data_IF_768067680661
#
_entry.id   IF_768067680661
#
_cell.length_a   1.000
_cell.length_b   1.000
_cell.length_c   1.000
_cell.angle_alpha   90.00
_cell.angle_beta   90.00
_cell.angle_gamma   90.00
#
_symmetry.space_group_name_H-M   'P 1'
#
loop_
_entity.id
_entity.type
_entity.pdbx_description
1 polymer ?
#
# COMPACT_ATOMS: atom_id res chain seq x y z
N UNK A 1 -62.22 49.61 -32.35
CA UNK A 1 -63.03 50.77 -32.54
C UNK A 1 -62.83 52.03 -32.77
N UNK A 2 -62.75 53.25 -32.55
CA UNK A 2 -63.25 54.58 -32.05
C UNK A 2 -64.58 54.54 -31.11
N UNK A 3 -64.99 55.57 -29.96
CA UNK A 3 -64.49 56.97 -30.08
C UNK A 3 -64.49 57.69 -28.95
N UNK A 4 -63.32 58.95 -28.72
CA UNK A 4 -63.68 59.41 -27.49
C UNK A 4 -65.08 60.45 -26.90
N UNK A 5 -64.99 60.93 -25.86
CA UNK A 5 -64.42 62.42 -25.94
C UNK A 5 -64.50 62.68 -24.28
N UNK A 6 -63.59 63.28 -23.99
CA UNK A 6 -63.26 64.08 -23.22
C UNK A 6 -64.35 65.49 -23.28
N UNK A 7 -64.88 65.65 -22.05
CA UNK A 7 -65.39 67.24 -21.95
C UNK A 7 -65.04 67.96 -20.87
N UNK A 8 -64.18 68.60 -20.68
CA UNK A 8 -64.12 69.44 -19.36
C UNK A 8 -64.80 70.53 -19.03
N UNK A 9 -65.34 70.57 -18.24
CA UNK A 9 -65.98 72.02 -17.72
C UNK A 9 -67.32 71.86 -16.24
N UNK A 10 -67.33 72.35 -15.17
CA UNK A 10 -66.52 72.85 -14.41
C UNK A 10 -66.99 72.70 -12.85
N UNK A 11 -66.07 72.41 -11.77
CA UNK A 11 -66.41 73.07 -10.55
C UNK A 11 -66.76 72.02 -9.39
N UNK A 12 -65.45 72.10 -8.50
CA UNK A 12 -65.31 71.15 -7.32
C UNK A 12 -65.69 70.01 -7.15
N UNK A 13 -64.93 69.11 -7.10
CA UNK A 13 -65.00 67.55 -6.74
C UNK A 13 -63.94 67.47 -6.01
N UNK A 14 -63.76 66.24 -5.20
CA UNK A 14 -63.15 65.20 -4.48
C UNK A 14 -62.48 65.51 -3.37
N UNK A 15 -62.10 64.76 -2.24
CA UNK A 15 -62.05 63.16 -2.43
C UNK A 15 -63.11 62.61 -1.51
N UNK A 16 -64.16 61.74 -1.66
CA UNK A 16 -64.69 60.87 -0.39
C UNK A 16 -63.90 59.23 -0.75
N UNK A 17 -63.71 58.66 0.11
CA UNK A 17 -62.55 57.63 -0.39
C UNK A 17 -63.82 56.33 -0.30
N UNK A 18 -63.98 55.99 -1.46
CA UNK A 18 -65.05 54.66 -1.81
C UNK A 18 -64.05 53.27 -1.72
N UNK A 19 -64.74 52.75 -0.58
CA UNK A 19 -64.10 51.41 -0.47
C UNK A 19 -65.53 50.12 -0.98
N UNK A 20 -64.60 49.33 -1.94
CA UNK A 20 -65.51 48.18 -2.93
C UNK A 20 -65.53 46.85 -2.42
N UNK A 21 -66.01 46.49 -1.44
CA UNK A 21 -66.27 45.00 -1.81
C UNK A 21 -65.96 44.21 -2.86
N UNK A 22 -65.70 43.07 -3.31
CA UNK A 22 -65.69 42.14 -4.43
C UNK A 22 -66.04 40.31 -3.78
N UNK A 23 -66.74 39.93 -4.82
CA UNK A 23 -66.95 38.69 -4.64
C UNK A 23 -65.94 38.10 -5.06
N UNK A 24 -65.82 36.81 -3.90
CA UNK A 24 -64.97 35.89 -3.73
C UNK A 24 -64.19 35.09 -5.34
N UNK A 25 -65.87 34.65 -5.82
CA UNK A 25 -65.39 34.30 -7.08
C UNK A 25 -65.53 34.27 -8.51
N UNK A 26 -66.19 35.86 -8.42
CA UNK A 26 -66.11 36.26 -10.05
C UNK A 26 -65.31 37.76 -9.71
N UNK A 27 -64.53 37.98 -9.07
CA UNK A 27 -63.79 39.35 -8.59
C UNK A 27 -64.88 40.52 -9.28
N UNK A 28 -65.72 40.50 -9.11
CA UNK A 28 -66.86 42.00 -9.50
C UNK A 28 -67.25 42.78 -8.02
N UNK A 29 -66.92 43.93 -8.00
CA UNK A 29 -67.33 44.89 -7.16
C UNK A 29 -68.57 45.02 -7.11
N UNK A 30 -69.28 44.55 -5.20
CA UNK A 30 -70.16 44.00 -4.40
C UNK A 30 -70.82 45.44 -4.03
N UNK A 31 -71.72 45.77 -4.30
CA UNK A 31 -72.69 46.75 -3.34
C UNK A 31 -73.19 46.46 -2.55
N UNK A 32 -72.70 46.52 -1.19
CA UNK A 32 -73.16 45.86 0.08
C UNK A 32 -74.47 46.99 0.66
N UNK A 33 -75.53 46.24 0.89
CA UNK A 33 -76.81 46.77 1.21
C UNK A 33 -76.41 47.83 2.65
N UNK A 34 -77.42 49.01 2.73
CA UNK A 34 -77.19 49.91 3.44
C UNK A 34 -77.38 49.43 4.60
N UNK A 35 -78.33 48.16 5.31
CA UNK A 35 -78.23 47.33 6.40
C UNK A 35 -77.36 47.13 7.00
N UNK A 36 -76.24 46.47 6.30
CA UNK A 36 -74.55 46.22 6.51
C UNK A 36 -74.06 47.49 7.49
N UNK A 37 -74.43 48.84 7.69
CA UNK A 37 -74.47 49.47 8.24
C UNK A 37 -74.77 49.93 9.59
N UNK A 38 -75.56 49.47 10.11
CA UNK A 38 -76.17 49.01 11.20
C UNK A 38 -76.70 47.80 11.96
N UNK A 39 -75.90 46.84 11.83
CA UNK A 39 -75.45 45.50 12.51
C UNK A 39 -75.04 45.75 13.98
N UNK A 40 -75.93 45.46 14.58
CA UNK A 40 -75.81 45.92 16.03
C UNK A 40 -74.77 44.58 16.72
N UNK A 41 -74.25 44.79 17.38
CA UNK A 41 -73.36 43.67 18.28
C UNK A 41 -74.05 42.47 18.27
N UNK A 42 -75.18 42.16 18.83
CA UNK A 42 -76.15 41.27 19.19
C UNK A 42 -76.57 40.57 18.21
N UNK A 43 -76.52 41.37 16.58
CA UNK A 43 -76.91 40.26 15.65
C UNK A 43 -75.57 39.33 15.25
N UNK A 44 -74.86 40.32 15.49
CA UNK A 44 -73.72 39.44 14.68
C UNK A 44 -73.36 38.60 15.87
N UNK A 45 -73.09 38.37 16.54
CA UNK A 45 -73.34 36.77 18.03
C UNK A 45 -74.00 36.34 17.58
N UNK A 46 -75.33 36.25 16.92
CA UNK A 46 -76.66 35.16 16.76
C UNK A 46 -76.00 34.50 14.84
N UNK A 47 -75.79 35.54 14.23
CA UNK A 47 -75.10 35.16 12.92
C UNK A 47 -74.01 34.32 13.31
N UNK A 48 -72.93 34.12 14.46
CA UNK A 48 -71.61 33.69 14.12
C UNK A 48 -72.03 32.39 15.16
N UNK A 49 -73.66 32.02 15.29
CA UNK A 49 -73.91 30.44 16.02
C UNK A 49 -73.65 29.59 14.90
N UNK A 50 -72.51 28.23 15.94
CA UNK A 50 -72.64 27.37 14.50
C UNK A 50 -73.77 26.75 13.83
N UNK A 51 -74.03 26.13 12.59
CA UNK A 51 -75.54 25.49 12.38
C UNK A 51 -75.19 24.35 12.69
N UNK A 52 -76.12 23.84 13.26
CA UNK A 52 -76.31 22.32 13.76
C UNK A 52 -76.64 21.38 12.76
N UNK A 53 -75.55 20.83 12.32
CA UNK A 53 -75.86 19.61 11.71
C UNK A 53 -76.10 18.58 12.50
N UNK A 54 -77.52 18.41 12.43
CA UNK A 54 -77.89 16.51 12.72
C UNK A 54 -77.47 15.86 11.71
N UNK A 55 -76.57 15.12 12.30
CA UNK A 55 -75.59 13.66 11.85
C UNK A 55 -76.60 12.80 12.95
N UNK A 56 -77.37 11.77 12.19
CA UNK A 56 -77.81 10.58 12.74
C UNK A 56 -76.70 9.82 12.75
N UNK A 57 -75.55 9.82 13.65
CA UNK A 57 -74.31 8.56 14.05
C UNK A 57 -73.91 9.36 15.83
N UNK A 58 -74.68 8.33 16.74
CA UNK A 58 -74.29 8.96 17.78
C UNK A 58 -72.63 8.36 18.45
N UNK A 59 -71.56 8.89 17.56
CA UNK A 59 -70.09 9.25 17.85
C UNK A 59 -69.71 10.43 17.87
N UNK A 60 -69.35 11.18 19.08
CA UNK A 60 -68.91 12.49 19.94
C UNK A 60 -67.69 12.39 18.83
N UNK A 61 -67.45 13.50 17.66
CA UNK A 61 -66.26 13.57 17.34
C UNK A 61 -66.23 15.08 17.32
N UNK A 62 -65.05 15.36 17.96
CA UNK A 62 -64.46 16.51 17.81
C UNK A 62 -64.18 17.92 17.50
N UNK A 63 -65.26 18.73 17.75
CA UNK A 63 -65.85 20.28 17.50
C UNK A 63 -64.15 20.93 17.37
N UNK A 64 -63.77 21.47 15.93
CA UNK A 64 -62.74 22.33 16.33
C UNK A 64 -63.21 23.88 17.12
N UNK A 65 -62.44 24.16 18.28
CA UNK A 65 -63.26 24.86 19.28
C UNK A 65 -63.26 26.48 18.48
N UNK A 66 -64.70 26.67 17.64
CA UNK A 66 -64.19 27.96 17.35
C UNK A 66 -64.00 29.13 18.83
N UNK A 67 -63.03 29.48 18.72
CA UNK A 67 -63.24 30.37 19.86
C UNK A 67 -63.92 31.90 19.55
N UNK A 68 -64.84 31.88 20.52
CA UNK A 68 -65.50 33.31 20.19
C UNK A 68 -65.19 34.52 20.39
N UNK A 69 -64.58 35.04 18.78
CA UNK A 69 -64.12 36.53 18.64
C UNK A 69 -65.08 37.59 19.42
N UNK A 70 -64.75 37.37 20.53
CA UNK A 70 -65.96 39.06 20.88
C UNK A 70 -64.85 40.42 20.37
N UNK A 71 -65.88 41.17 19.95
CA UNK A 71 -65.33 42.61 19.15
C UNK A 71 -64.85 43.66 19.99
N UNK A 72 -64.35 43.15 21.65
CA UNK A 72 -63.77 43.57 22.58
C UNK A 72 -62.32 43.51 22.49
N UNK A 73 -61.94 42.62 21.53
CA UNK A 73 -60.18 42.29 21.98
C UNK A 73 -59.25 42.35 21.02
N UNK A 74 -59.42 43.73 20.53
CA UNK A 74 -58.38 44.31 19.38
C UNK A 74 -57.89 45.63 20.65
N UNK A 75 -57.24 45.27 21.66
CA UNK A 75 -56.36 46.82 22.07
C UNK A 75 -55.02 46.69 21.20
N UNK A 76 -54.28 47.85 20.73
CA UNK A 76 -53.19 47.37 20.28
C UNK A 76 -51.55 46.58 20.58
N UNK A 77 -51.29 45.90 19.32
CA UNK A 77 -49.96 45.02 19.53
C UNK A 77 -49.05 45.65 18.78
N UNK A 78 -47.38 45.86 18.51
CA UNK A 78 -46.74 46.71 18.19
C UNK A 78 -45.89 46.54 17.31
N UNK A 79 -46.82 44.85 16.66
CA UNK A 79 -45.20 44.30 15.60
C UNK A 79 -46.15 44.74 14.01
N UNK A 80 -46.14 45.98 14.03
CA UNK A 80 -46.40 46.80 12.23
C UNK A 80 -44.70 46.69 11.87
N UNK A 81 -44.24 45.79 11.46
CA UNK A 81 -42.93 45.72 10.47
C UNK A 81 -42.71 46.82 9.75
N UNK A 82 -42.09 47.97 10.16
CA UNK A 82 -42.26 49.23 8.85
C UNK A 82 -41.18 48.56 7.89
N UNK A 83 -41.27 47.99 6.93
CA UNK A 83 -39.93 47.81 5.84
C UNK A 83 -39.82 49.00 4.69
N UNK A 84 -39.01 49.93 4.50
CA UNK A 84 -38.51 50.63 3.72
C UNK A 84 -37.70 49.56 2.61
N UNK A 85 -38.07 49.54 1.04
CA UNK A 85 -37.36 49.16 0.20
C UNK A 85 -37.03 49.65 -0.85
N UNK A 86 -36.13 50.23 -1.45
CA UNK A 86 -36.66 51.48 -2.43
C UNK A 86 -36.89 50.71 -4.32
N UNK A 87 -37.53 51.81 -4.92
CA UNK A 87 -37.91 51.44 -6.17
C UNK A 87 -37.43 50.70 -7.14
N UNK A 88 -38.05 49.07 -8.16
CA UNK A 88 -38.79 49.14 -9.42
C UNK A 88 -38.91 47.81 -9.66
N UNK A 89 -40.11 48.10 -10.14
CA UNK A 89 -41.17 46.57 -11.16
C UNK A 89 -40.65 45.26 -10.97
N UNK A 90 -41.64 44.39 -11.02
CA UNK A 90 -43.24 44.39 -11.58
C UNK A 90 -43.83 42.64 -10.96
N UNK A 91 -45.00 43.22 -10.51
CA UNK A 91 -46.08 42.12 -10.73
C UNK A 91 -45.76 41.02 -9.99
N UNK A 92 -46.48 40.80 -8.81
CA UNK A 92 -47.05 39.46 -8.24
C UNK A 92 -48.09 40.28 -6.82
N UNK A 93 -49.21 40.47 -7.36
CA UNK A 93 -50.04 41.41 -6.88
C UNK A 93 -50.75 40.78 -5.39
N UNK A 94 -50.00 40.90 -3.99
CA UNK A 94 -50.98 41.04 -3.18
C UNK A 94 -52.06 42.13 -3.01
N UNK A 95 -53.01 41.91 -3.21
CA UNK A 95 -53.79 43.15 -2.49
C UNK A 95 -54.16 43.78 -1.31
N UNK A 96 -52.52 44.08 -1.06
CA UNK A 96 -52.76 44.50 0.70
C UNK A 96 -53.01 46.33 0.43
N UNK A 97 -53.85 46.96 1.10
CA UNK A 97 -54.41 47.96 0.57
C UNK A 97 -53.34 49.05 0.94
N UNK A 98 -53.18 49.97 0.14
CA UNK A 98 -52.49 51.33 0.51
C UNK A 98 -53.31 52.56 0.23
N UNK A 99 -53.63 53.18 1.37
CA UNK A 99 -54.25 54.67 1.68
C UNK A 99 -53.39 56.02 1.24
N UNK A 100 -53.51 56.74 0.36
CA UNK A 100 -52.94 57.72 0.27
C UNK A 100 -53.54 58.65 0.47
N UNK A 101 -53.55 59.70 1.49
CA UNK A 101 -53.96 61.22 1.50
C UNK A 101 -54.19 61.43 3.15
N UNK A 102 -53.27 62.57 3.10
CA UNK A 102 -53.04 63.41 4.38
C UNK A 102 -54.87 64.34 4.80
N UNK A 103 -55.65 63.59 5.39
CA UNK A 103 -56.67 64.48 6.00
C UNK A 103 -57.59 64.56 7.79
N UNK A 104 -58.09 65.00 7.62
CA UNK A 104 -58.38 65.77 9.54
C UNK A 104 -59.15 64.45 9.96
N UNK A 105 -58.63 64.56 11.82
CA UNK A 105 -59.07 63.48 12.48
C UNK A 105 -60.19 63.53 13.20
N UNK A 106 -61.32 63.93 12.90
CA UNK A 106 -62.59 63.40 12.84
C UNK A 106 -63.37 62.32 12.88
N UNK A 107 -63.52 62.35 11.61
CA UNK A 107 -64.76 60.85 10.92
C UNK A 107 -64.45 59.69 10.61
N UNK A 108 -62.81 59.20 11.18
CA UNK A 108 -62.07 57.79 10.59
C UNK A 108 -63.09 56.75 11.60
N UNK A 109 -63.15 56.81 12.85
CA UNK A 109 -63.32 55.91 13.68
C UNK A 109 -64.86 54.95 13.71
N UNK A 110 -65.62 56.00 12.74
CA UNK A 110 -67.33 55.26 12.41
C UNK A 110 -66.41 54.29 10.86
N UNK A 111 -66.13 54.79 10.34
CA UNK A 111 -65.57 53.83 8.78
C UNK A 111 -64.73 52.85 9.49
N UNK A 112 -63.27 52.81 10.00
CA UNK A 112 -63.18 51.83 10.51
C UNK A 112 -63.33 50.15 11.13
N UNK A 113 -64.51 50.95 12.06
CA UNK A 113 -65.11 50.42 12.88
C UNK A 113 -66.08 48.81 11.71
N UNK A 114 -66.44 49.94 10.87
CA UNK A 114 -67.74 49.22 9.99
C UNK A 114 -66.82 48.31 8.85
N UNK A 115 -65.70 48.44 8.22
CA UNK A 115 -64.96 48.02 7.36
C UNK A 115 -64.45 46.41 8.43
N UNK A 116 -63.98 46.45 9.24
CA UNK A 116 -64.07 45.25 10.42
C UNK A 116 -65.09 44.50 10.90
N UNK A 117 -65.94 45.14 10.28
CA UNK A 117 -67.35 44.72 11.28
C UNK A 117 -67.68 43.02 9.64
N UNK A 118 -67.72 43.96 8.98
CA UNK A 118 -68.00 43.43 7.72
C UNK A 118 -66.59 42.65 7.39
N UNK A 119 -65.47 42.66 7.86
CA UNK A 119 -64.39 41.53 7.46
C UNK A 119 -64.73 40.56 8.23
N UNK A 120 -64.92 40.92 9.38
CA UNK A 120 -64.86 39.81 10.47
C UNK A 120 -66.40 38.45 9.77
N UNK A 121 -67.49 39.08 9.11
CA UNK A 121 -68.50 38.36 8.81
C UNK A 121 -68.20 37.40 7.88
N UNK A 122 -67.72 38.13 7.01
CA UNK A 122 -67.24 37.40 5.44
C UNK A 122 -66.15 36.08 5.95
N UNK A 123 -65.22 36.53 6.79
CA UNK A 123 -63.86 35.03 7.30
C UNK A 123 -64.61 34.33 8.28
N UNK A 124 -66.05 34.55 8.80
CA UNK A 124 -66.71 33.68 9.69
C UNK A 124 -67.30 32.98 8.51
N UNK A 125 -68.56 33.14 7.71
CA UNK A 125 -69.10 32.83 6.52
C UNK A 125 -67.79 31.89 5.52
N UNK A 126 -67.04 32.71 5.52
CA UNK A 126 -66.23 31.42 4.59
C UNK A 126 -65.49 30.62 5.58
N UNK A 127 -65.93 30.56 6.79
CA UNK A 127 -64.81 29.30 7.55
C UNK A 127 -66.47 28.54 8.11
N UNK A 128 -67.36 28.46 7.30
CA UNK A 128 -68.61 27.62 7.68
C UNK A 128 -69.01 27.11 6.29
N UNK A 129 -68.62 27.29 5.29
CA UNK A 129 -69.24 26.83 4.26
C UNK A 129 -67.57 26.30 3.20
N UNK A 130 -68.18 25.77 2.35
CA UNK A 130 -67.06 25.10 1.55
C UNK A 130 -66.78 26.30 0.44
N UNK A 131 -67.18 27.56 0.24
CA UNK A 131 -66.83 28.58 -0.30
C UNK A 131 -65.98 29.82 0.18
N UNK A 132 -65.45 30.64 -0.43
CA UNK A 132 -65.39 32.12 0.00
C UNK A 132 -66.47 33.48 0.36
N UNK A 133 -66.56 33.84 1.20
CA UNK A 133 -67.43 34.72 0.65
C UNK A 133 -67.44 36.43 1.03
N UNK A 134 -67.33 37.34 0.26
CA UNK A 134 -68.95 37.54 0.15
C UNK A 134 -68.98 37.11 -1.43
N UNK A 135 -70.21 36.12 -1.99
CA UNK A 135 -70.65 35.60 -3.54
C UNK A 135 -71.59 37.19 -4.29
N UNK A 136 -71.59 37.44 -4.83
CA UNK A 136 -72.74 37.97 -5.99
C UNK A 136 -73.74 36.85 -6.03
N UNK A 137 -74.94 37.87 -6.09
CA UNK A 137 -76.66 36.89 -6.73
C UNK A 137 -76.15 36.00 -7.38
N UNK A 138 -75.65 36.82 -9.06
CA UNK A 138 -75.36 35.43 -9.84
C UNK A 138 -74.54 34.33 -9.61
N UNK A 139 -73.60 34.11 -8.36
CA UNK A 139 -72.74 33.51 -8.32
C UNK A 139 -73.46 32.22 -6.73
N UNK A 140 -74.41 33.32 -6.11
CA UNK A 140 -74.81 32.45 -5.24
C UNK A 140 -75.96 31.49 -5.77
N UNK A 141 -76.79 31.96 -6.53
CA UNK A 141 -78.01 31.34 -7.62
C UNK A 141 -77.04 30.11 -8.60
N UNK A 142 -76.05 30.12 -9.09
CA UNK A 142 -75.30 29.12 -9.45
C UNK A 142 -74.90 28.22 -8.37
N UNK A 143 -74.40 28.55 -7.19
CA UNK A 143 -74.23 27.45 -5.83
C UNK A 143 -75.37 26.90 -5.61
N UNK A 144 -76.21 27.35 -5.79
CA UNK A 144 -77.71 26.89 -5.24
C UNK A 144 -78.00 25.73 -6.02
N UNK A 145 -77.96 26.14 -7.47
CA UNK A 145 -78.27 25.18 -8.44
C UNK A 145 -77.79 23.78 -8.02
N UNK A 146 -76.05 24.04 -7.95
CA UNK A 146 -75.23 22.75 -7.67
C UNK A 146 -75.26 22.32 -6.38
N UNK A 147 -76.09 22.46 -5.27
CA UNK A 147 -76.26 22.12 -4.10
C UNK A 147 -77.79 21.29 -4.56
N UNK A 148 -78.72 22.00 -5.15
CA UNK A 148 -79.89 21.53 -5.55
C UNK A 148 -79.57 19.68 -6.47
N UNK A 149 -78.63 19.91 -7.22
CA UNK A 149 -78.40 18.97 -8.24
C UNK A 149 -77.65 17.79 -7.02
N UNK A 150 -76.51 18.06 -6.19
CA UNK A 150 -76.14 17.10 -5.37
C UNK A 150 -76.86 16.82 -4.34
N UNK A 151 -78.02 17.37 -3.91
CA UNK A 151 -79.23 16.97 -2.98
C UNK A 151 -79.92 15.80 -3.81
N UNK A 152 -80.40 16.18 -5.28
CA UNK A 152 -81.47 15.39 -6.18
C UNK A 152 -80.47 13.79 -6.04
N UNK A 153 -79.04 14.42 -6.47
CA UNK A 153 -78.31 12.67 -6.68
C UNK A 153 -78.20 11.85 -5.44
N UNK A 154 -77.95 13.00 -4.14
CA UNK A 154 -78.24 12.00 -2.68
C UNK A 154 -79.32 11.09 -3.02
N UNK A 155 -80.64 12.01 -3.25
CA UNK A 155 -82.33 11.33 -2.87
C UNK A 155 -82.39 10.09 -3.94
N UNK A 156 -81.76 10.11 -5.31
CA UNK A 156 -81.74 8.98 -5.81
C UNK A 156 -81.10 8.21 -5.57
N UNK A 157 -79.78 8.18 -5.00
CA UNK A 157 -79.33 6.98 -4.36
C UNK A 157 -79.32 6.22 -3.30
N UNK A 158 -80.08 7.32 -2.30
CA UNK A 158 -80.88 6.70 -1.34
C UNK A 158 -82.20 5.95 -1.71
N UNK A 159 -83.01 6.04 -2.49
CA UNK A 159 -84.03 5.36 -3.45
C UNK A 159 -83.39 4.02 -3.71
N UNK A 160 -82.43 4.35 -4.71
CA UNK A 160 -81.79 3.31 -5.34
C UNK A 160 -81.41 1.45 -4.03
N UNK A 161 -80.88 2.57 -3.29
CA UNK A 161 -80.63 2.00 -1.68
C UNK A 161 -81.58 1.02 -1.40
N UNK A 162 -82.81 1.56 -0.92
CA UNK A 162 -84.13 1.25 -0.17
C UNK A 162 -84.56 0.45 -1.28
N UNK A 163 -84.65 0.58 -2.70
CA UNK A 163 -85.50 -0.59 -3.46
C UNK A 163 -84.19 -1.92 -3.92
N UNK A 164 -83.12 -1.94 -3.51
CA UNK A 164 -82.24 -2.89 -3.19
C UNK A 164 -82.52 -3.82 -2.06
N UNK A 165 -82.72 -3.43 -0.41
CA UNK A 165 -83.32 -3.65 0.21
C UNK A 165 -84.05 -4.51 0.19
N UNK A 166 -85.05 -3.97 -0.14
CA UNK A 166 -86.69 -4.50 -0.64
C UNK A 166 -86.82 -5.44 -1.57
N UNK A 167 -86.22 -5.48 -2.31
CA UNK A 167 -85.76 -6.57 -3.61
C UNK A 167 -84.93 -8.11 -2.47
N UNK A 168 -83.91 -7.51 -1.89
CA UNK A 168 -83.51 -8.24 -0.54
C UNK A 168 -84.20 -9.28 0.12
N UNK A 169 -85.09 -8.33 0.59
CA UNK A 169 -86.28 -9.02 1.78
C UNK A 169 -87.29 -9.89 1.09
N UNK A 170 -87.82 -9.56 0.05
CA UNK A 170 -89.02 -9.60 -0.84
C UNK A 170 -88.35 -11.27 -1.58
N UNK A 171 -87.02 -11.71 -1.63
CA UNK A 171 -86.83 -12.74 -2.23
C UNK A 171 -86.81 -13.58 -0.88
N UNK A 172 -87.92 -14.45 -0.72
CA UNK A 172 -87.93 -15.24 0.01
C UNK A 172 -87.74 -16.81 -0.58
N UNK A 173 -86.35 -16.40 -1.15
CA UNK A 173 -85.64 -17.90 -1.23
C UNK A 173 -85.93 -18.45 -0.01
N UNK A 174 -86.32 -19.85 -0.21
CA UNK A 174 -86.18 -20.83 1.27
C UNK A 174 -84.71 -21.18 0.92
N UNK A 175 -83.74 -20.21 1.47
CA UNK A 175 -82.36 -20.58 2.46
C UNK A 175 -82.47 -21.84 3.28
N UNK A 176 -81.79 -22.24 3.17
CA UNK A 176 -82.30 -24.09 3.52
C UNK A 176 -80.96 -23.60 5.00
N UNK A 177 -81.95 -23.15 6.12
CA UNK A 177 -80.89 -22.47 7.21
C UNK A 177 -80.27 -23.80 7.80
N UNK A 178 -80.96 -24.50 7.90
CA UNK A 178 -80.30 -25.69 8.36
C UNK A 178 -78.89 -26.11 7.67
N UNK A 179 -78.77 -26.28 6.31
CA UNK A 179 -77.64 -26.58 5.54
C UNK A 179 -76.98 -25.63 5.95
N UNK A 180 -77.30 -24.14 5.93
CA UNK A 180 -76.11 -22.88 6.43
C UNK A 180 -75.63 -23.22 7.96
N UNK A 181 -76.51 -23.64 8.62
CA UNK A 181 -75.82 -23.46 10.23
C UNK A 181 -75.20 -24.91 9.94
N UNK A 182 -75.11 -25.98 9.36
CA UNK A 182 -74.08 -27.23 8.92
C UNK A 182 -72.67 -26.92 8.55
N UNK A 183 -72.62 -25.83 7.85
CA UNK A 183 -71.88 -25.21 6.97
C UNK A 183 -70.86 -24.14 7.58
N UNK A 184 -71.96 -23.45 8.54
CA UNK A 184 -71.25 -22.68 9.86
C UNK A 184 -70.11 -23.80 10.44
N UNK A 185 -70.98 -24.53 11.36
CA UNK A 185 -70.56 -25.60 11.75
C UNK A 185 -68.73 -26.28 11.64
N UNK A 186 -69.25 -26.49 10.06
CA UNK A 186 -67.97 -26.93 9.42
C UNK A 186 -66.63 -25.51 9.04
N UNK A 187 -67.02 -24.93 9.34
CA UNK A 187 -66.29 -23.50 8.94
C UNK A 187 -65.71 -23.03 9.94
N UNK A 188 -65.85 -22.79 11.20
CA UNK A 188 -65.43 -22.48 12.39
C UNK A 188 -65.02 -24.16 12.92
N UNK A 189 -65.25 -24.86 12.82
CA UNK A 189 -64.31 -26.18 12.68
C UNK A 189 -63.04 -26.21 12.05
N UNK A 190 -62.53 -25.71 10.97
CA UNK A 190 -61.80 -25.35 10.30
C UNK A 190 -61.10 -24.20 10.25
N UNK A 191 -61.51 -22.83 11.12
CA UNK A 191 -61.00 -21.73 11.29
C UNK A 191 -60.39 -22.04 12.59
N UNK A 192 -60.76 -22.76 13.46
CA UNK A 192 -60.12 -23.28 14.83
C UNK A 192 -59.02 -23.89 14.59
N UNK A 193 -58.75 -25.34 13.54
CA UNK A 193 -57.63 -25.47 13.24
C UNK A 193 -56.46 -24.91 12.35
N UNK A 194 -56.99 -23.97 11.67
CA UNK A 194 -56.22 -23.29 10.90
C UNK A 194 -55.58 -22.25 11.86
N UNK A 195 -56.32 -21.30 12.85
CA UNK A 195 -55.65 -20.64 13.94
C UNK A 195 -54.77 -21.53 14.46
N UNK A 196 -54.76 -23.23 14.92
CA UNK A 196 -53.83 -23.39 15.67
C UNK A 196 -52.57 -23.90 14.72
N UNK A 197 -52.78 -24.03 13.61
CA UNK A 197 -51.11 -24.49 12.58
C UNK A 197 -50.74 -22.96 12.66
N UNK A 198 -51.56 -21.81 12.11
CA UNK A 198 -50.70 -20.37 12.30
C UNK A 198 -49.86 -20.19 13.70
N UNK A 199 -50.34 -20.17 15.01
CA UNK A 199 -50.06 -20.21 15.69
C UNK A 199 -48.41 -20.87 16.18
N UNK A 200 -48.39 -22.35 15.46
CA UNK A 200 -47.38 -23.09 15.49
C UNK A 200 -46.65 -22.41 14.76
N UNK A 201 -46.90 -22.37 13.43
CA UNK A 201 -46.00 -21.44 12.47
C UNK A 201 -45.58 -20.58 13.28
N UNK A 202 -45.96 -19.65 13.64
CA UNK A 202 -45.14 -18.43 14.04
C UNK A 202 -44.80 -18.48 15.03
N UNK A 203 -44.72 -19.43 16.15
CA UNK A 203 -43.58 -19.96 17.20
C UNK A 203 -42.61 -20.34 16.48
N UNK A 204 -42.84 -20.81 15.26
CA UNK A 204 -41.41 -21.37 14.87
C UNK A 204 -40.76 -21.17 13.61
N UNK A 205 -41.53 -19.48 13.51
CA UNK A 205 -40.81 -18.56 12.70
C UNK A 205 -39.83 -17.55 13.70
N UNK A 206 -40.83 -17.49 14.92
CA UNK A 206 -39.56 -16.47 15.79
C UNK A 206 -38.57 -17.43 16.41
N UNK A 207 -38.10 -18.47 16.41
CA UNK A 207 -37.44 -19.87 16.78
C UNK A 207 -36.24 -19.45 15.57
N UNK A 208 -36.66 -19.53 14.47
CA UNK A 208 -35.74 -19.61 13.33
C UNK A 208 -35.23 -18.00 13.23
N UNK A 209 -35.92 -16.64 13.51
CA UNK A 209 -35.59 -15.55 13.49
C UNK A 209 -34.76 -15.41 14.38
N UNK A 210 -34.72 -15.71 15.82
CA UNK A 210 -33.91 -15.91 16.88
C UNK A 210 -32.47 -16.82 16.81
N UNK A 211 -32.70 -18.14 16.40
CA UNK A 211 -31.45 -18.58 15.58
C UNK A 211 -30.93 -18.08 14.46
N UNK A 212 -31.16 -17.41 13.78
CA UNK A 212 -30.21 -16.37 12.70
C UNK A 212 -30.08 -15.45 13.70
N UNK A 213 -30.27 -14.98 14.46
CA UNK A 213 -29.86 -13.87 14.85
C UNK A 213 -28.51 -14.14 15.52
N UNK A 214 -28.30 -15.13 16.44
CA UNK A 214 -27.38 -15.85 16.91
C UNK A 214 -26.53 -16.06 15.77
N UNK A 215 -26.79 -16.53 15.07
CA UNK A 215 -25.52 -17.13 14.42
C UNK A 215 -24.74 -15.85 13.48
N UNK A 216 -25.52 -14.89 13.00
CA UNK A 216 -25.24 -13.41 12.54
C UNK A 216 -23.96 -12.82 13.67
N UNK A 217 -24.84 -12.65 14.61
CA UNK A 217 -23.66 -12.66 15.66
C UNK A 217 -22.19 -13.32 15.64
N UNK A 218 -22.63 -14.40 15.99
CA UNK A 218 -20.90 -15.10 15.78
C UNK A 218 -20.63 -15.38 14.52
N UNK A 219 -20.95 -14.74 13.49
CA UNK A 219 -20.40 -14.70 12.13
C UNK A 219 -19.80 -13.46 12.25
N UNK A 220 -20.34 -12.29 12.85
CA UNK A 220 -19.52 -11.05 12.66
C UNK A 220 -18.70 -11.55 14.08
N UNK A 221 -18.34 -11.84 14.77
CA UNK A 221 -17.60 -12.44 15.87
C UNK A 221 -16.10 -13.14 15.03
N UNK A 222 -16.44 -14.03 14.46
CA UNK A 222 -15.53 -14.88 13.53
C UNK A 222 -15.03 -14.30 12.65
N UNK A 223 -15.09 -12.98 12.02
CA UNK A 223 -14.93 -12.31 11.17
C UNK A 223 -14.27 -11.38 11.61
N UNK A 224 -14.10 -10.73 12.85
CA UNK A 224 -13.18 -9.92 13.61
C UNK A 224 -12.09 -10.92 13.60
N UNK A 225 -12.18 -12.21 14.11
CA UNK A 225 -11.09 -12.70 14.46
C UNK A 225 -10.37 -12.88 13.29
N UNK A 226 -10.97 -13.35 12.26
CA UNK A 226 -10.04 -13.94 10.97
C UNK A 226 -9.32 -12.47 10.52
N UNK A 227 -10.32 -10.80 10.47
CA UNK A 227 -8.94 -10.21 10.04
C UNK A 227 -8.23 -9.99 11.29
N UNK A 228 -8.14 -10.29 12.26
CA UNK A 228 -7.01 -9.82 13.04
C UNK A 228 -6.02 -10.94 12.87
N UNK A 229 -6.22 -12.42 12.88
CA UNK A 229 -5.45 -13.41 12.04
C UNK A 229 -4.71 -12.82 10.89
N UNK A 230 -5.30 -12.47 9.63
CA UNK A 230 -4.41 -11.62 8.41
C UNK A 230 -3.74 -10.71 8.62
N UNK A 231 -4.17 -10.11 9.64
CA UNK A 231 -3.25 -8.51 9.95
C UNK A 231 -1.63 -9.28 10.80
N UNK A 232 -2.02 -10.43 11.97
CA UNK A 232 -0.82 -10.76 11.76
C UNK A 232 0.17 -11.90 11.61
N UNK A 233 -0.22 -12.44 9.84
CA UNK A 233 -0.03 -13.33 9.26
C UNK A 233 0.82 -12.52 8.30
N UNK A 234 0.21 -11.04 7.89
CA UNK A 234 0.56 -10.49 7.04
C UNK A 234 2.28 -9.80 7.85
N UNK A 235 1.76 -9.49 8.98
CA UNK A 235 3.10 -8.89 9.52
C UNK A 235 4.08 -9.78 9.95
N UNK A 236 3.76 -11.18 10.43
CA UNK A 236 4.72 -12.54 9.80
C UNK A 236 5.38 -12.54 8.63
N UNK A 237 4.72 -12.74 7.37
CA UNK A 237 5.05 -12.87 5.84
C UNK A 237 5.97 -11.57 5.87
N UNK A 238 5.98 -10.46 6.38
CA UNK A 238 7.11 -9.57 6.27
C UNK A 238 8.12 -9.48 6.75
N UNK A 239 8.28 -9.90 7.82
CA UNK A 239 9.15 -10.39 8.77
C UNK A 239 10.26 -11.72 7.95
N UNK A 240 9.44 -12.54 7.43
CA UNK A 240 9.96 -13.61 7.01
C UNK A 240 10.83 -13.41 5.53
N UNK A 241 10.43 -12.33 5.22
CA UNK A 241 10.60 -11.40 3.79
C UNK A 241 12.58 -10.88 4.25
N UNK A 242 11.68 -9.85 5.13
CA UNK A 242 13.14 -9.01 5.27
C UNK A 242 14.14 -10.20 5.80
N UNK A 243 13.85 -11.28 6.56
CA UNK A 243 15.00 -12.31 7.49
C UNK A 243 15.55 -13.13 5.56
N UNK A 244 15.18 -13.29 4.80
CA UNK A 244 15.37 -14.21 3.21
C UNK A 244 16.22 -13.02 2.81
N UNK A 245 15.68 -11.68 2.50
CA UNK A 245 16.90 -10.76 2.02
C UNK A 245 18.04 -10.87 2.65
N UNK A 246 18.09 -10.66 4.67
CA UNK A 246 19.04 -10.69 5.30
C UNK A 246 20.14 -11.71 5.27
N UNK A 247 19.29 -13.51 4.83
CA UNK A 247 19.79 -14.48 4.94
C UNK A 247 20.79 -14.91 3.46
N UNK A 248 20.33 -13.96 2.36
CA UNK A 248 20.85 -13.64 1.00
C UNK A 248 22.24 -12.93 0.75
N UNK A 249 21.75 -11.72 1.62
CA UNK A 249 23.06 -10.96 1.64
C UNK A 249 24.08 -11.65 2.25
N UNK A 250 24.18 -12.50 3.50
CA UNK A 250 25.51 -13.03 4.26
C UNK A 250 25.58 -13.71 3.64
N UNK A 251 24.52 -14.61 2.83
CA UNK A 251 25.43 -15.68 2.02
C UNK A 251 26.19 -15.20 0.58
N UNK A 252 25.74 -14.37 0.41
CA UNK A 252 26.64 -14.08 -1.13
C UNK A 252 27.94 -13.21 -0.50
N UNK A 253 28.12 -12.63 0.79
CA UNK A 253 29.56 -12.49 1.19
C UNK A 253 30.22 -13.24 1.59
N UNK A 254 29.31 -14.55 2.41
CA UNK A 254 30.40 -15.84 2.50
C UNK A 254 31.19 -16.38 1.35
N UNK A 255 29.80 -16.40 0.15
CA UNK A 255 30.50 -16.35 -1.49
C UNK A 255 31.67 -15.66 -1.71
N UNK A 256 31.60 -14.51 -1.63
CA UNK A 256 32.55 -13.69 -2.12
C UNK A 256 33.71 -13.96 -1.20
N UNK A 257 33.80 -13.74 0.05
CA UNK A 257 34.83 -13.94 0.90
C UNK A 257 35.16 -15.37 0.61
N UNK A 258 34.74 -16.42 0.56
CA UNK A 258 35.18 -17.74 0.07
C UNK A 258 35.86 -18.28 -1.46
N UNK A 259 35.57 -17.14 -2.09
CA UNK A 259 35.98 -16.56 -3.68
C UNK A 259 37.25 -16.14 -3.79
N UNK A 260 37.44 -15.09 -2.81
CA UNK A 260 38.59 -14.66 -2.05
C UNK A 260 40.02 -15.52 -1.33
N UNK A 261 39.13 -15.60 -0.44
CA UNK A 261 40.23 -17.28 0.27
C UNK A 261 40.79 -18.07 -1.17
N UNK A 262 40.00 -18.87 -1.90
CA UNK A 262 40.20 -19.86 -3.03
C UNK A 262 41.48 -19.06 -3.56
N UNK A 263 41.13 -17.78 -4.18
CA UNK A 263 42.13 -17.17 -4.84
C UNK A 263 43.77 -17.06 -3.93
N UNK A 264 43.56 -16.53 -3.06
CA UNK A 264 44.76 -16.48 -2.35
C UNK A 264 45.28 -18.42 -1.79
N UNK A 265 44.39 -18.94 -1.64
CA UNK A 265 45.37 -20.38 -1.75
C UNK A 265 46.04 -21.18 -2.77
N UNK A 266 45.20 -20.12 -3.86
CA UNK A 266 45.58 -20.68 -5.11
C UNK A 266 46.93 -19.95 -5.79
N UNK A 267 47.13 -18.96 -5.16
CA UNK A 267 48.76 -17.97 -5.63
C UNK A 267 49.67 -18.10 -4.54
N UNK A 268 50.36 -19.56 -4.51
CA UNK A 268 51.46 -19.20 -4.20
C UNK A 268 52.44 -18.95 -4.02
N UNK A 269 52.61 -17.44 -3.09
CA UNK A 269 53.95 -16.53 -3.22
C UNK A 269 55.31 -17.59 -4.05
N UNK A 270 55.66 -18.48 -3.65
CA UNK A 270 56.71 -19.16 -3.95
C UNK A 270 57.07 -19.97 -5.09
N UNK A 271 55.94 -20.26 -5.88
CA UNK A 271 55.72 -20.84 -6.97
C UNK A 271 55.48 -19.47 -7.71
N UNK A 272 54.68 -18.55 -7.68
CA UNK A 272 54.64 -16.77 -8.64
C UNK A 272 56.25 -16.38 -8.07
N UNK A 273 57.03 -16.44 -7.29
CA UNK A 273 58.04 -15.67 -7.90
C UNK A 273 59.47 -16.47 -7.81
N UNK A 274 59.58 -17.62 -7.98
CA UNK A 274 60.44 -18.76 -8.24
C UNK A 274 59.72 -19.90 -9.44
N UNK A 275 59.62 -19.31 -10.76
CA UNK A 275 58.78 -20.13 -11.66
C UNK A 275 60.06 -21.29 -12.08
N UNK A 276 60.03 -22.71 -11.75
CA UNK A 276 61.03 -23.62 -12.14
C UNK A 276 60.26 -24.62 -12.93
N UNK A 277 61.03 -24.37 -14.24
CA UNK A 277 60.69 -24.95 -15.46
C UNK A 277 61.49 -25.95 -16.91
N UNK A 278 60.70 -26.31 -17.56
CA UNK A 278 62.23 -26.55 -18.26
C UNK A 278 61.72 -26.91 -20.07
N UNK A 279 63.18 -26.22 -20.42
CA UNK A 279 62.89 -26.12 -21.84
C UNK A 279 63.46 -26.98 -22.62
N UNK A 280 63.51 -27.85 -23.40
CA UNK A 280 63.77 -28.90 -23.64
C UNK A 280 65.01 -29.65 -23.01
N UNK A 281 66.12 -29.87 -23.05
CA UNK A 281 67.01 -30.30 -22.53
C UNK A 281 67.86 -29.36 -21.32
N UNK A 282 67.33 -28.25 -20.83
CA UNK A 282 67.17 -26.83 -20.13
C UNK A 282 66.41 -27.29 -18.95
N UNK A 283 66.73 -26.94 -17.58
CA UNK A 283 66.33 -26.45 -16.67
C UNK A 283 66.28 -25.18 -16.84
N UNK A 284 64.81 -24.34 -16.24
CA UNK A 284 65.05 -22.65 -16.79
C UNK A 284 64.26 -22.33 -14.74
N UNK A 285 64.69 -21.28 -14.71
CA UNK A 285 64.07 -20.73 -13.31
C UNK A 285 64.10 -19.26 -13.87
N UNK A 286 62.89 -18.80 -13.47
CA UNK A 286 62.23 -17.12 -13.44
C UNK A 286 62.48 -16.98 -15.33
N UNK A 287 62.31 -17.83 -16.45
CA UNK A 287 62.37 -17.69 -17.53
C UNK A 287 64.12 -17.57 -18.12
N UNK A 288 64.68 -17.65 -17.06
CA UNK A 288 66.57 -18.30 -17.50
C UNK A 288 66.63 -19.22 -17.36
N UNK A 289 67.74 -19.95 -18.71
CA UNK A 289 68.14 -20.86 -19.12
C UNK A 289 69.46 -21.27 -17.74
N UNK A 290 69.38 -22.46 -17.44
CA UNK A 290 70.76 -22.74 -16.99
C UNK A 290 71.19 -24.02 -17.36
N UNK A 291 72.25 -23.60 -17.80
CA UNK A 291 73.27 -24.98 -18.66
C UNK A 291 73.91 -24.23 -19.85
N UNK A 292 74.60 -25.11 -20.79
CA UNK A 292 74.95 -24.76 -22.15
C UNK A 292 75.17 -25.74 -22.64
N UNK A 293 75.26 -25.98 -24.14
CA UNK A 293 74.87 -27.22 -24.99
C UNK A 293 75.84 -26.19 -26.34
N UNK A 294 76.46 -27.42 -27.30
CA UNK A 294 77.21 -27.29 -27.84
C UNK A 294 76.54 -26.54 -29.08
N UNK A 295 75.36 -26.77 -29.51
CA UNK A 295 74.79 -26.21 -30.79
C UNK A 295 73.45 -25.16 -29.98
N UNK A 296 73.63 -24.64 -28.87
CA UNK A 296 72.83 -23.41 -28.17
C UNK A 296 73.59 -22.86 -26.95
N UNK A 297 74.58 -22.29 -27.03
CA UNK A 297 75.45 -20.97 -26.16
C UNK A 297 74.32 -19.91 -26.16
N UNK A 298 74.21 -20.32 -24.62
CA UNK A 298 73.43 -19.65 -23.61
C UNK A 298 74.04 -18.54 -22.99
N UNK A 299 74.42 -17.31 -22.80
CA UNK A 299 75.09 -16.50 -22.37
C UNK A 299 75.71 -16.42 -20.85
N UNK A 300 76.51 -16.37 -20.55
CA UNK A 300 76.98 -16.22 -18.95
C UNK A 300 76.01 -15.26 -17.94
N UNK A 301 75.95 -14.33 -18.72
CA UNK A 301 74.97 -13.24 -17.90
C UNK A 301 73.63 -14.02 -17.37
N UNK A 302 72.87 -14.50 -18.13
CA UNK A 302 72.16 -14.94 -18.03
C UNK A 302 71.94 -16.65 -16.73
N UNK A 303 73.20 -17.30 -17.88
CA UNK A 303 73.95 -18.35 -16.34
C UNK A 303 73.41 -17.90 -14.87
N UNK A 304 74.57 -17.19 -15.02
CA UNK A 304 74.66 -16.30 -13.29
C UNK A 304 73.53 -15.92 -12.64
N UNK A 305 72.35 -15.57 -13.74
CA UNK A 305 71.07 -14.75 -13.38
C UNK A 305 70.43 -15.60 -12.68
N UNK A 306 70.20 -17.38 -13.17
CA UNK A 306 69.60 -18.46 -13.01
C UNK A 306 70.92 -18.90 -11.47
N UNK A 307 71.69 -19.07 -11.47
CA UNK A 307 72.34 -19.00 -10.03
C UNK A 307 72.13 -18.24 -9.42
N UNK A 308 72.00 -17.37 -9.14
CA UNK A 308 71.55 -16.14 -8.36
C UNK A 308 69.93 -16.36 -8.00
N UNK A 309 69.40 -16.77 -8.93
CA UNK A 309 67.79 -17.15 -8.78
C UNK A 309 67.42 -18.06 -7.75
N UNK A 310 68.42 -19.31 -8.20
CA UNK A 310 68.60 -20.18 -7.10
C UNK A 310 68.79 -20.24 -5.74
N UNK A 311 70.03 -19.55 -5.71
CA UNK A 311 70.77 -19.38 -4.47
C UNK A 311 69.57 -18.61 -3.45
N UNK A 312 68.88 -17.53 -4.22
CA UNK A 312 67.65 -16.58 -3.53
C UNK A 312 66.66 -17.92 -2.84
N UNK A 313 66.38 -18.44 -3.41
CA UNK A 313 65.40 -19.72 -3.48
C UNK A 313 65.66 -20.50 -2.27
N UNK A 314 67.03 -21.42 -2.43
CA UNK A 314 67.63 -21.79 -1.94
C UNK A 314 67.15 -21.22 -0.07
N UNK A 315 68.25 -19.84 -0.21
CA UNK A 315 68.22 -19.68 1.15
C UNK A 315 67.07 -18.82 1.58
N UNK A 316 65.67 -18.45 1.12
CA UNK A 316 64.56 -18.29 1.40
C UNK A 316 63.92 -19.46 1.81
N UNK A 317 64.49 -20.63 1.23
CA UNK A 317 63.82 -21.89 1.93
C UNK A 317 64.16 -22.61 3.35
N UNK A 318 65.44 -22.29 3.13
CA UNK A 318 66.16 -22.44 4.67
C UNK A 318 65.51 -21.03 5.50
N UNK A 319 65.63 -20.08 5.42
CA UNK A 319 65.02 -19.52 6.44
C UNK A 319 63.16 -19.70 6.49
N UNK A 320 62.67 -20.32 5.37
CA UNK A 320 61.35 -20.27 5.81
C UNK A 320 61.18 -21.89 6.80
N UNK A 321 61.91 -22.95 6.60
CA UNK A 321 62.44 -24.05 7.36
C UNK A 321 63.62 -23.76 8.91
N UNK A 322 63.68 -22.13 9.34
CA UNK A 322 65.30 -21.46 9.89
C UNK A 322 65.89 -22.75 10.17
N UNK A 323 66.43 -23.31 9.36
CA UNK A 323 67.45 -24.00 8.89
C UNK A 323 69.23 -22.96 8.86
N UNK A 324 70.16 -23.26 9.82
CA UNK A 324 71.37 -22.44 9.54
C UNK A 324 72.20 -23.98 9.01
N UNK A 325 72.33 -23.75 8.07
CA UNK A 325 73.64 -24.34 7.09
C UNK A 325 74.85 -24.51 8.61
N UNK A 326 75.70 -25.59 8.60
CA UNK A 326 76.37 -25.94 9.21
C UNK A 326 77.59 -25.02 8.68
N UNK A 327 78.35 -25.36 7.08
CA UNK A 327 79.42 -25.85 7.33
C UNK A 327 79.59 -24.11 5.80
N UNK A 328 78.19 -24.09 5.34
CA UNK A 328 78.22 -22.59 4.60
C UNK A 328 77.42 -21.61 4.81
N UNK A 329 77.67 -20.53 4.40
CA UNK A 329 76.89 -19.20 4.53
C UNK A 329 76.11 -18.53 3.11
N UNK A 330 75.10 -19.08 2.47
CA UNK A 330 74.93 -18.15 1.44
C UNK A 330 74.07 -17.26 1.22
N UNK A 331 74.78 -16.47 0.22
CA UNK A 331 74.55 -14.89 0.19
C UNK A 331 73.85 -14.62 -1.26
N UNK A 332 73.08 -14.75 -1.31
CA UNK A 332 72.18 -14.59 -2.75
C UNK A 332 72.85 -12.60 -2.77
N UNK A 333 73.77 -12.90 -3.96
CA UNK A 333 73.60 -10.80 -4.65
C UNK A 333 73.34 -11.34 -6.18
N UNK A 334 72.09 -11.19 -6.69
CA UNK A 334 71.83 -11.27 -7.90
C UNK A 334 72.67 -12.15 -8.39
N UNK A 335 73.46 -12.14 -9.95
CA UNK A 335 74.32 -12.33 -10.77
C UNK A 335 75.40 -13.11 -10.20
N UNK A 336 75.89 -12.46 -9.21
CA UNK A 336 77.25 -12.42 -8.37
C UNK A 336 76.74 -13.01 -7.21
N UNK A 337 75.98 -13.92 -7.08
CA UNK A 337 75.99 -14.71 -5.73
C UNK A 337 76.91 -15.28 -5.31
N UNK A 338 77.17 -15.77 -4.08
CA UNK A 338 78.54 -16.55 -4.04
C UNK A 338 77.70 -17.06 -2.07
N UNK A 339 79.18 -18.15 -1.65
CA UNK A 339 78.49 -19.04 -0.70
C UNK A 339 80.25 -18.49 0.44
N UNK A 340 79.81 -18.51 1.36
CA UNK A 340 81.14 -18.49 1.76
C UNK A 340 81.27 -19.46 2.89
N UNK A 341 82.66 -20.09 2.62
CA UNK A 341 82.90 -21.40 3.63
C UNK A 341 83.25 -21.05 5.04
N UNK A 342 81.98 -21.44 5.95
CA UNK A 342 82.68 -21.27 7.64
C UNK A 342 83.84 -21.89 8.30
N UNK A 343 84.19 -23.52 7.60
CA UNK A 343 85.13 -24.19 8.16
C UNK A 343 86.36 -23.03 8.00
N UNK A 344 86.72 -22.86 9.48
CA UNK A 344 87.80 -21.93 9.42
C UNK A 344 88.90 -22.83 10.25
N UNK A 345 89.94 -22.08 9.38
CA UNK A 345 91.62 -23.24 9.59
C UNK A 345 92.45 -22.04 10.77
N UNK A 346 92.25 -22.25 12.06
CA UNK A 346 92.51 -21.23 12.87
C UNK A 346 94.27 -20.75 12.90
N UNK A 347 94.69 -21.72 12.33
CA UNK A 347 95.89 -21.37 12.38
C UNK A 347 96.59 -20.65 10.73
N UNK A 348 95.78 -19.98 10.04
CA UNK A 348 96.45 -19.25 8.72
C UNK A 348 95.78 -17.88 8.59
N UNK A 349 95.21 -17.37 9.51
CA UNK A 349 94.77 -16.04 9.37
C UNK A 349 94.46 -15.42 8.20
N UNK A 350 93.81 -16.44 7.02
CA UNK A 350 92.75 -15.82 6.00
C UNK A 350 91.88 -15.50 5.90
N UNK A 351 90.84 -14.35 5.33
CA UNK A 351 89.33 -14.52 5.20
C UNK A 351 88.53 -15.60 4.55
N UNK A 352 87.36 -15.63 5.15
CA UNK A 352 86.44 -16.72 4.75
C UNK A 352 86.67 -16.85 3.03
N UNK A 353 87.23 -17.94 2.95
CA UNK A 353 86.90 -18.40 1.19
C UNK A 353 85.72 -18.39 0.60
N UNK A 354 85.03 -16.95 0.12
CA UNK A 354 84.39 -16.88 -0.89
C UNK A 354 84.64 -17.83 -2.58
N UNK A 355 83.41 -18.40 -2.37
CA UNK A 355 83.02 -19.50 -3.59
C UNK A 355 81.83 -18.51 -4.28
N UNK A 356 82.71 -18.17 -5.49
CA UNK A 356 81.33 -17.51 -6.49
C UNK A 356 80.81 -18.07 -6.56
N UNK A 357 79.33 -18.08 -7.33
CA UNK A 357 78.13 -18.71 -7.88
C UNK A 357 77.87 -18.68 -9.36
N UNK A 358 79.27 -17.95 -9.74
CA UNK A 358 79.28 -16.93 -10.85
C UNK A 358 80.62 -17.30 -11.73
N UNK A 359 80.51 -17.56 -13.62
CA UNK A 359 81.30 -17.54 -14.19
C UNK A 359 81.55 -16.60 -15.34
N UNK A 360 82.74 -16.16 -15.56
CA UNK A 360 83.15 -15.39 -16.06
C UNK A 360 83.50 -16.16 -17.36
N UNK A 361 82.68 -16.12 -18.59
CA UNK A 361 82.93 -16.81 -19.57
C UNK A 361 84.36 -17.05 -20.67
N UNK A 362 85.49 -17.57 -19.85
CA UNK A 362 86.52 -17.73 -20.61
C UNK A 362 86.79 -18.97 -20.70
N UNK A 363 88.25 -19.80 -21.62
CA UNK A 363 88.42 -20.96 -22.19
C UNK A 363 88.22 -22.10 -21.13
N UNK A 364 87.67 -23.44 -21.70
CA UNK A 364 87.70 -23.92 -20.60
C UNK A 364 89.39 -24.89 -19.22
N UNK A 365 90.52 -24.13 -19.89
CA UNK A 365 91.67 -24.05 -19.08
C UNK A 365 91.61 -22.98 -18.07
N UNK A 366 90.77 -21.71 -18.45
CA UNK A 366 90.79 -21.03 -17.00
C UNK A 366 90.00 -20.93 -16.20
N UNK A 367 88.72 -22.43 -15.78
CA UNK A 367 88.05 -22.32 -14.77
C UNK A 367 87.97 -21.99 -13.62
N UNK A 368 87.44 -21.16 -12.78
CA UNK A 368 87.97 -20.81 -11.88
C UNK A 368 87.36 -22.08 -10.74
N UNK A 369 88.66 -22.82 -10.32
CA UNK A 369 88.33 -23.86 -9.24
C UNK A 369 87.16 -23.39 -8.20
N UNK A 370 86.91 -21.61 -8.02
CA UNK A 370 86.19 -21.16 -6.95
C UNK A 370 84.70 -21.63 -7.53
N UNK A 371 84.36 -21.55 -8.90
CA UNK A 371 82.94 -21.89 -9.31
C UNK A 371 82.84 -23.41 -8.83
N UNK A 372 83.62 -24.20 -9.06
CA UNK A 372 83.45 -25.71 -9.31
C UNK A 372 83.40 -25.95 -7.71
N UNK A 373 84.03 -25.29 -6.73
CA UNK A 373 83.56 -25.73 -5.56
C UNK A 373 82.37 -25.13 -5.08
N UNK A 374 81.82 -23.53 -5.66
CA UNK A 374 80.88 -23.22 -5.24
C UNK A 374 79.55 -23.92 -5.34
N UNK A 375 79.52 -24.41 -6.66
CA UNK A 375 78.75 -25.49 -7.00
C UNK A 375 78.59 -26.66 -6.63
N UNK A 376 79.63 -27.35 -5.84
CA UNK A 376 79.38 -28.05 -5.01
C UNK A 376 79.32 -27.54 -3.44
N UNK A 377 79.74 -26.67 -3.24
CA UNK A 377 78.92 -26.56 -1.80
C UNK A 377 77.31 -25.90 -1.89
N UNK A 378 77.03 -25.64 -3.06
CA UNK A 378 75.27 -25.61 -3.05
C UNK A 378 74.75 -26.87 -3.20
N UNK A 379 75.16 -27.66 -3.74
CA UNK A 379 74.93 -29.19 -3.53
C UNK A 379 74.93 -29.94 -2.31
N UNK A 380 75.66 -29.45 -1.34
CA UNK A 380 75.62 -29.70 0.35
C UNK A 380 74.61 -28.97 0.45
N UNK A 381 74.47 -27.82 0.54
CA UNK A 381 73.48 -26.66 1.12
C UNK A 381 72.33 -27.63 1.15
N UNK A 382 71.78 -27.78 0.00
CA UNK A 382 70.69 -28.68 -0.76
C UNK A 382 70.35 -30.01 -0.47
N UNK A 383 71.55 -30.54 0.12
CA UNK A 383 71.34 -31.87 0.79
C UNK A 383 70.96 -31.26 2.05
N UNK A 384 71.77 -30.60 3.17
CA UNK A 384 71.33 -30.24 4.55
C UNK A 384 69.45 -29.85 4.60
N UNK A 385 69.48 -28.99 3.52
CA UNK A 385 68.05 -28.64 3.45
C UNK A 385 66.93 -30.10 3.03
N UNK A 386 67.47 -31.23 2.53
CA UNK A 386 66.27 -31.64 2.24
C UNK A 386 66.72 -32.97 3.38
N UNK A 387 67.75 -33.48 3.78
CA UNK A 387 67.65 -33.85 5.00
C UNK A 387 66.91 -33.58 6.58
N UNK A 388 66.87 -32.20 6.91
CA UNK A 388 65.87 -31.59 7.87
C UNK A 388 64.68 -31.56 7.40
N UNK A 389 64.28 -31.59 6.02
CA UNK A 389 63.20 -31.82 5.30
C UNK A 389 62.05 -32.84 5.63
N UNK A 390 62.86 -33.97 5.27
CA UNK A 390 62.34 -35.20 5.51
C UNK A 390 63.80 -36.35 6.01
N UNK A 391 62.11 -36.60 7.00
CA UNK A 391 62.59 -37.93 8.06
C UNK A 391 62.75 -39.35 7.41
N UNK A 392 63.08 -39.83 6.15
CA UNK A 392 62.96 -40.86 5.45
C UNK A 392 62.61 -41.19 4.29
N UNK A 393 62.18 -40.02 3.36
CA UNK A 393 61.67 -39.98 1.97
C UNK A 393 63.10 -39.70 1.04
N UNK A 394 63.85 -40.35 0.06
CA UNK A 394 64.37 -40.14 -0.53
C UNK A 394 64.23 -39.15 -2.29
N UNK A 395 64.87 -38.08 -1.71
CA UNK A 395 65.17 -37.35 -3.33
C UNK A 395 64.90 -37.91 -4.34
N UNK A 396 64.75 -37.40 -5.36
CA UNK A 396 64.28 -38.11 -6.60
C UNK A 396 65.58 -38.09 -7.48
N UNK A 397 66.67 -37.25 -7.44
CA UNK A 397 67.99 -37.28 -7.87
C UNK A 397 68.57 -37.53 -6.76
N UNK A 398 69.57 -38.53 -6.58
CA UNK A 398 70.48 -38.58 -4.82
C UNK A 398 71.37 -37.54 -5.07
N UNK A 399 71.97 -36.73 -4.19
CA UNK A 399 73.40 -36.18 -4.14
C UNK A 399 74.53 -37.32 -3.36
N UNK A 400 75.18 -36.75 -4.47
CA UNK A 400 76.75 -38.08 -3.76
C UNK A 400 77.72 -36.59 -3.95
N UNK A 401 78.21 -35.86 -3.03
CA UNK A 401 79.21 -34.73 -3.49
C UNK A 401 78.75 -33.58 -4.45
N UNK A 402 79.83 -33.77 -5.13
CA UNK A 402 79.74 -32.98 -6.68
C UNK A 402 78.79 -33.75 -8.37
N UNK A 403 78.49 -35.08 -7.86
CA UNK A 403 77.84 -35.28 -8.89
C UNK A 403 75.73 -35.78 -8.24
N UNK A 404 75.27 -35.72 -8.98
CA UNK A 404 73.71 -36.31 -9.00
C UNK A 404 73.50 -37.40 -10.01
N UNK A 405 72.93 -38.13 -9.17
CA UNK A 405 72.51 -39.73 -9.59
C UNK A 405 71.15 -39.40 -9.60
N UNK A 406 71.08 -40.37 -10.96
CA UNK A 406 69.81 -40.35 -11.33
C UNK A 406 69.13 -42.15 -11.06
N UNK A 407 68.49 -42.16 -10.30
CA UNK A 407 68.10 -43.57 -9.33
C UNK A 407 67.55 -44.68 -10.70
N UNK A 408 67.02 -44.20 -11.67
CA UNK A 408 66.25 -45.21 -12.57
C UNK A 408 67.35 -45.19 -13.92
N UNK A 409 68.21 -44.55 -14.16
CA UNK A 409 69.13 -45.02 -15.07
C UNK A 409 70.08 -45.02 -14.14
N UNK A 410 70.80 -45.20 -12.97
CA UNK A 410 71.83 -45.44 -12.31
C UNK A 410 72.86 -44.44 -12.98
N UNK A 411 72.53 -43.53 -13.58
CA UNK A 411 73.72 -42.64 -14.76
C UNK A 411 74.01 -41.27 -12.92
N UNK A 412 75.41 -41.20 -12.82
CA UNK A 412 76.00 -40.12 -12.26
C UNK A 412 76.17 -39.20 -13.48
N UNK A 413 75.69 -37.71 -13.32
CA UNK A 413 76.44 -36.19 -13.50
C UNK A 413 76.99 -35.41 -12.35
N UNK A 414 78.48 -35.16 -12.76
CA UNK A 414 79.04 -33.83 -12.07
C UNK A 414 78.37 -32.64 -12.36
N UNK A 415 78.14 -31.93 -11.50
CA UNK A 415 77.97 -30.44 -11.37
C UNK A 415 78.58 -29.54 -11.41
N UNK A 416 80.49 -29.94 -11.68
CA UNK A 416 81.76 -29.48 -12.14
C UNK A 416 81.73 -29.38 -13.71
N UNK A 417 82.54 -28.08 -14.13
CA UNK A 417 82.66 -28.23 -15.46
C UNK A 417 83.74 -28.65 -15.61
N UNK A 418 84.52 -28.24 -14.78
CA UNK A 418 86.24 -29.22 -14.96
C UNK A 418 85.77 -30.68 -15.45
N UNK A 419 86.84 -30.75 -16.51
CA UNK A 419 86.83 -32.49 -17.23
C UNK A 419 85.33 -33.11 -17.21
N UNK A 420 84.32 -31.97 -17.73
CA UNK A 420 82.95 -32.53 -18.07
C UNK A 420 82.40 -31.95 -19.29
N UNK A 421 81.18 -32.45 -19.94
CA UNK A 421 81.13 -32.23 -21.43
C UNK A 421 79.77 -31.26 -21.10
N UNK A 422 79.23 -30.42 -21.76
CA UNK A 422 78.66 -29.26 -21.71
C UNK A 422 77.25 -29.88 -21.43
N UNK A 423 76.53 -30.81 -22.31
CA UNK A 423 75.05 -31.31 -22.35
C UNK A 423 75.08 -32.49 -20.78
N UNK A 424 76.63 -32.89 -20.23
CA UNK A 424 76.25 -33.53 -19.08
C UNK A 424 75.90 -32.81 -17.70
N UNK A 425 76.68 -31.83 -18.28
CA UNK A 425 76.48 -30.76 -17.17
C UNK A 425 75.53 -30.19 -17.03
N UNK A 426 74.54 -29.82 -18.15
CA UNK A 426 73.56 -29.17 -18.18
C UNK A 426 72.06 -30.07 -17.66
N UNK A 427 72.49 -31.38 -18.16
CA UNK A 427 71.72 -32.41 -17.65
C UNK A 427 71.76 -32.63 -15.72
N UNK A 428 73.01 -32.01 -15.41
CA UNK A 428 72.77 -32.41 -13.82
C UNK A 428 72.25 -30.96 -12.91
N UNK A 429 72.81 -30.06 -13.47
CA UNK A 429 71.75 -28.58 -13.35
C UNK A 429 70.32 -28.48 -13.50
N UNK A 430 69.84 -29.63 -14.42
CA UNK A 430 68.51 -29.74 -14.98
C UNK A 430 68.00 -30.14 -13.48
N UNK A 431 68.65 -31.44 -13.47
CA UNK A 431 68.59 -32.26 -11.84
C UNK A 431 68.22 -31.82 -10.43
N UNK A 432 69.16 -30.88 -10.88
CA UNK A 432 69.43 -29.73 -9.32
C UNK A 432 68.20 -28.92 -9.26
N UNK A 433 67.82 -27.98 -10.47
CA UNK A 433 66.36 -27.67 -10.34
C UNK A 433 65.28 -28.33 -10.32
N UNK A 434 65.06 -29.65 -10.32
CA UNK A 434 63.83 -30.45 -10.49
C UNK A 434 64.10 -30.88 -8.60
N UNK A 435 65.30 -31.32 -8.10
CA UNK A 435 65.16 -31.38 -6.53
C UNK A 435 64.75 -29.67 -5.80
N UNK A 436 65.69 -28.70 -6.53
CA UNK A 436 64.37 -27.38 -5.96
C UNK A 436 63.35 -27.55 -5.56
N UNK A 437 62.77 -27.84 -6.89
CA UNK A 437 61.53 -27.87 -7.43
C UNK A 437 60.40 -28.69 -6.16
N UNK A 438 60.91 -29.93 -6.33
CA UNK A 438 60.61 -30.86 -5.28
C UNK A 438 60.96 -30.49 -3.49
N UNK A 439 61.92 -29.66 -3.27
CA UNK A 439 62.34 -29.21 -1.96
C UNK A 439 60.97 -27.83 -1.88
N UNK A 440 60.63 -27.17 -2.60
CA UNK A 440 59.81 -26.28 -2.53
C UNK A 440 58.31 -26.79 -2.81
N UNK A 441 58.00 -28.14 -2.78
CA UNK A 441 56.57 -28.90 -3.37
C UNK A 441 56.08 -29.12 -2.08
N UNK A 442 57.54 -29.39 -1.28
CA UNK A 442 57.58 -30.66 0.01
C UNK A 442 57.46 -29.36 0.73
N UNK A 443 57.92 -28.33 0.89
CA UNK A 443 58.14 -26.80 1.69
C UNK A 443 56.11 -26.57 1.72
N UNK A 444 55.84 -26.20 0.66
CA UNK A 444 54.62 -26.02 0.88
C UNK A 444 53.45 -26.97 0.98
N UNK A 445 53.64 -28.40 0.90
CA UNK A 445 52.55 -29.08 1.29
C UNK A 445 52.72 -29.12 2.82
N UNK A 446 53.45 -29.24 3.46
CA UNK A 446 54.26 -29.24 4.78
C UNK A 446 53.59 -28.20 5.31
N UNK A 447 54.20 -27.20 5.17
CA UNK A 447 53.89 -25.86 5.59
C UNK A 447 52.82 -25.66 5.79
N UNK A 448 51.84 -25.98 5.06
CA UNK A 448 50.64 -25.93 5.28
C UNK A 448 50.02 -26.60 6.55
N UNK A 449 50.57 -27.44 6.40
CA UNK A 449 50.07 -28.05 8.31
C UNK A 449 50.99 -28.02 9.72
N UNK A 450 51.66 -27.00 9.42
CA UNK A 450 52.17 -26.09 10.95
C UNK A 450 51.67 -24.64 11.22
N UNK A 451 50.69 -24.62 10.83
CA UNK A 451 49.81 -23.51 11.28
C UNK A 451 48.45 -24.00 11.47
N UNK A 452 47.82 -24.74 11.74
CA UNK A 452 46.42 -25.16 11.89
C UNK A 452 46.65 -25.32 13.50
#
# INVERSE_FOLDING_TARGET
MATSRIDTSGKLSTATTHVSFVCQKCRQPLKLDHTFNTLSQSLVSELSAPLTSISEDGRDSITRPFQQLSLAQYEEDPNVIKLKVPARTEMDVSCDFTLLGETESGNMGNLSHRLKVSSVLFDFMSGQSEVDHPLCEECTDTLLDKLDQQLKQTEDECRDYREFLEKLNSSDETVDEAALDKELEQLRGEEEKLMQELEKVESEQQKVEDLIAQEREEASKLEESEAKYYRDYAELKRLRMDLEDDHMSVENQLQFANGQLNKLKQVNVFNSTFHIWHNGHFGTINGFRLGRLPNIQVEWAEINAAWGQAALLLHSLARKVNLTFKKYRLVPYGSFSYIENLEWDKKKKEEPKELSLFGSGGFKFFWDTKFDMGMAAFLNCLEQLWEKINDGNNMPYAICGDRLQDRETSNSFSVKTQFNCEEQWTKALKFMLTNLKWCLSWIQAHGAKGQS
#
